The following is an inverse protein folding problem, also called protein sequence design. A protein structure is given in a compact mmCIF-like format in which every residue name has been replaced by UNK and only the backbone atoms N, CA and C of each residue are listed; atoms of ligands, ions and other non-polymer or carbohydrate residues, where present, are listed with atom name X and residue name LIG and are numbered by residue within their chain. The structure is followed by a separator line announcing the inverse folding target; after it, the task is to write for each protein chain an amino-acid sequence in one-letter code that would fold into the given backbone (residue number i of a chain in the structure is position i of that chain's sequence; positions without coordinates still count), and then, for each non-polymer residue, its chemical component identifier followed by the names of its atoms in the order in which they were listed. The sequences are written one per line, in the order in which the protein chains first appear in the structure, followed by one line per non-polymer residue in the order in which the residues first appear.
data_IF_964256120463
#
_entry.id   IF_964256120463
#
_cell.length_a   1.000
_cell.length_b   1.000
_cell.length_c   1.000
_cell.angle_alpha   90.00
_cell.angle_beta   90.00
_cell.angle_gamma   90.00
#
_symmetry.space_group_name_H-M   'P 1'
#
loop_
_entity.id
_entity.type
_entity.pdbx_description
1 polymer ?
#
# COMPACT_ATOMS: atom_id res chain seq x y z
N UNK A 1 5.28 -8.37 -23.04
CA UNK A 1 6.42 -7.34 -21.99
C UNK A 1 5.80 -6.64 -20.94
N UNK A 2 6.14 -6.68 -19.53
CA UNK A 2 5.52 -5.58 -18.22
C UNK A 2 6.67 -4.77 -18.66
N UNK A 3 6.58 -3.65 -18.60
CA UNK A 3 7.62 -2.12 -18.63
C UNK A 3 6.68 -1.25 -17.74
N UNK A 4 7.61 -0.74 -16.73
CA UNK A 4 7.02 0.22 -15.32
C UNK A 4 8.78 0.79 -15.00
N UNK A 5 7.91 2.02 -14.52
CA UNK A 5 9.32 3.49 -14.11
C UNK A 5 8.12 3.03 -12.13
N UNK A 6 9.07 3.31 -11.54
CA UNK A 6 8.84 3.36 -9.80
C UNK A 6 10.01 4.39 -9.36
N UNK A 7 9.45 5.48 -8.77
CA UNK A 7 10.30 6.74 -8.02
C UNK A 7 9.84 6.78 -6.25
N UNK A 8 11.17 6.75 -5.18
CA UNK A 8 10.83 7.94 -4.63
C UNK A 8 11.35 8.43 -3.95
N UNK A 9 11.07 9.73 -3.80
CA UNK A 9 11.69 10.93 -3.29
C UNK A 9 11.43 10.99 -1.39
N UNK A 10 12.72 11.11 -1.06
CA UNK A 10 12.62 11.97 0.47
C UNK A 10 12.87 13.26 0.37
N UNK A 11 12.14 14.11 0.36
CA UNK A 11 12.33 15.34 0.55
C UNK A 11 12.52 15.85 1.93
N UNK A 12 13.58 16.58 2.31
CA UNK A 12 14.07 17.09 4.01
C UNK A 12 13.61 18.66 3.66
N UNK A 13 12.97 19.03 4.93
CA UNK A 13 12.58 20.23 5.14
C UNK A 13 14.19 21.12 5.59
N UNK A 14 14.78 21.91 4.95
CA UNK A 14 15.18 23.14 5.95
C UNK A 14 15.42 23.26 7.16
N UNK A 15 13.90 23.33 7.98
CA UNK A 15 13.83 23.50 9.06
C UNK A 15 13.08 21.68 9.47
N UNK A 16 13.83 20.78 9.70
CA UNK A 16 13.27 19.65 10.19
C UNK A 16 12.22 20.07 10.93
N UNK A 17 11.12 19.21 10.70
CA UNK A 17 9.98 19.05 11.81
C UNK A 17 9.86 17.94 13.14
N UNK A 18 9.93 18.03 14.56
CA UNK A 18 10.38 17.70 15.66
C UNK A 18 9.95 16.47 15.52
N UNK A 19 10.46 15.44 15.87
CA UNK A 19 10.26 13.71 15.75
C UNK A 19 10.81 13.41 14.75
N UNK A 20 9.96 11.78 14.64
CA UNK A 20 10.31 10.83 13.96
C UNK A 20 9.89 11.15 11.84
N UNK A 21 9.58 12.47 11.85
CA UNK A 21 8.12 13.53 11.04
C UNK A 21 8.32 14.50 9.92
N UNK A 22 10.37 14.04 9.85
CA UNK A 22 10.99 15.02 9.58
C UNK A 22 11.18 15.17 8.20
N UNK A 23 10.49 14.49 7.22
CA UNK A 23 10.32 14.62 5.97
C UNK A 23 9.41 14.15 5.10
N UNK A 24 9.07 15.12 4.13
CA UNK A 24 8.11 14.75 3.07
C UNK A 24 8.36 13.56 1.79
N UNK A 25 7.95 12.67 2.26
CA UNK A 25 7.90 11.53 1.57
C UNK A 25 7.32 11.32 -0.10
N UNK A 26 7.17 11.47 -1.39
CA UNK A 26 6.76 11.00 -2.23
C UNK A 26 6.90 9.62 -3.19
N UNK A 27 5.73 9.36 -3.61
CA UNK A 27 5.95 8.10 -4.49
C UNK A 27 5.43 8.18 -5.78
N UNK A 28 6.41 7.62 -7.01
CA UNK A 28 5.23 7.89 -7.98
C UNK A 28 5.86 6.16 -8.97
N UNK A 29 4.78 6.08 -9.55
CA UNK A 29 4.87 5.22 -9.88
C UNK A 29 3.72 4.67 -11.52
N UNK A 30 4.31 4.66 -12.51
CA UNK A 30 4.26 4.34 -14.38
C UNK A 30 4.26 3.14 -14.65
N UNK A 31 3.04 2.26 -15.04
CA UNK A 31 3.69 0.94 -15.88
C UNK A 31 2.66 0.96 -16.99
N UNK A 32 2.94 0.05 -17.92
CA UNK A 32 2.22 -0.24 -19.16
C UNK A 32 2.78 -1.71 -19.55
N UNK A 33 1.85 -2.74 -19.80
CA UNK A 33 1.97 -3.62 -20.73
C UNK A 33 2.23 -3.44 -22.38
N UNK A 34 3.42 -3.87 -22.49
CA UNK A 34 4.17 -3.99 -23.76
C UNK A 34 3.88 -5.20 -24.97
N UNK A 35 2.96 -5.11 -25.70
CA UNK A 35 2.42 -6.47 -26.52
C UNK A 35 2.71 -7.84 -25.57
N UNK A 36 1.59 -7.60 -24.66
CA UNK A 36 1.04 -8.94 -24.09
C UNK A 36 -0.30 -9.45 -23.92
N UNK A 37 -0.92 -10.34 -24.91
CA UNK A 37 -1.81 -10.66 -25.07
C UNK A 37 -2.31 -12.22 -23.89
N UNK A 38 -3.42 -11.04 -22.89
CA UNK A 38 -4.14 -12.10 -21.91
C UNK A 38 -2.13 -12.40 -20.48
N UNK A 39 -1.56 -11.80 -19.86
CA UNK A 39 -1.11 -12.48 -19.19
C UNK A 39 -1.90 -12.90 -18.11
N UNK A 40 -1.02 -13.95 -17.31
CA UNK A 40 -1.44 -14.81 -16.01
C UNK A 40 -1.87 -13.88 -14.89
N UNK A 41 -2.85 -13.58 -14.63
CA UNK A 41 -3.91 -12.70 -13.25
C UNK A 41 -2.98 -11.91 -12.49
N UNK A 42 -1.86 -13.59 -12.17
CA UNK A 42 -0.79 -13.28 -10.95
C UNK A 42 0.34 -11.96 -11.63
N UNK A 43 0.47 -11.41 -12.69
CA UNK A 43 1.73 -10.01 -12.96
C UNK A 43 0.97 -9.23 -13.04
N UNK A 44 -0.30 -8.61 -13.09
CA UNK A 44 -0.89 -7.58 -13.45
C UNK A 44 -0.30 -6.84 -12.28
N UNK A 45 -0.23 -5.13 -12.94
CA UNK A 45 -0.26 -3.77 -11.75
C UNK A 45 -1.11 -4.45 -10.97
N UNK A 46 -0.99 -3.64 -9.09
CA UNK A 46 -1.68 -3.73 -8.18
C UNK A 46 -1.49 -2.52 -8.04
N UNK A 47 -3.28 -2.01 -7.22
CA UNK A 47 -3.15 -0.96 -7.04
C UNK A 47 -3.11 -0.89 -5.38
N UNK A 48 -3.57 -1.61 -4.63
CA UNK A 48 -3.51 -1.73 -3.25
C UNK A 48 -2.25 -3.05 -2.79
N UNK A 49 -1.95 -2.34 -1.65
CA UNK A 49 -0.64 -3.36 -0.96
C UNK A 49 -0.67 -4.85 -1.23
N UNK A 50 0.28 -5.46 -1.33
CA UNK A 50 0.57 -7.30 -1.19
C UNK A 50 -0.02 -7.30 -0.15
N UNK A 51 -0.59 -8.41 0.56
CA UNK A 51 -1.18 -9.11 1.56
C UNK A 51 -1.06 -10.32 1.18
N UNK A 52 -1.48 -11.60 2.63
CA UNK A 52 -1.39 -12.81 2.35
C UNK A 52 -2.58 -13.10 2.40
N UNK A 53 -3.61 -12.61 2.03
CA UNK A 53 -4.99 -12.82 2.93
C UNK A 53 -5.62 -13.86 1.68
N UNK A 54 -6.20 -14.98 2.23
CA UNK A 54 -6.69 -16.32 1.17
C UNK A 54 -6.75 -15.92 -0.18
N UNK A 55 -8.25 -15.53 -0.41
CA UNK A 55 -8.23 -15.73 -1.83
C UNK A 55 -7.96 -14.68 -2.99
N UNK A 56 -7.30 -13.61 -2.43
CA UNK A 56 -6.45 -12.92 -2.70
C UNK A 56 -4.72 -12.45 -2.87
N UNK A 57 -4.23 -13.72 -2.35
CA UNK A 57 -2.81 -13.88 -2.44
C UNK A 57 -2.23 -13.65 -3.61
N UNK A 58 -1.87 -11.81 -3.75
CA UNK A 58 -0.93 -11.48 -4.63
C UNK A 58 1.03 -11.47 -4.00
N UNK A 59 0.83 -12.39 -3.78
CA UNK A 59 2.37 -12.65 -3.54
C UNK A 59 2.96 -13.46 -4.05
N UNK A 60 2.72 -13.40 -5.50
CA UNK A 60 3.16 -14.65 -6.53
C UNK A 60 5.01 -14.77 -6.75
N UNK A 61 5.73 -14.00 -5.68
CA UNK A 61 7.31 -13.36 -5.94
C UNK A 61 7.88 -14.31 -4.82
N UNK A 62 6.94 -14.31 -3.58
CA UNK A 62 7.11 -14.57 -2.12
C UNK A 62 8.15 -14.12 -1.85
N UNK A 63 8.52 -12.61 -1.74
CA UNK A 63 9.21 -11.94 -1.73
C UNK A 63 9.42 -11.16 -0.10
N UNK A 64 7.90 -11.00 0.39
CA UNK A 64 8.43 -10.39 1.77
C UNK A 64 7.53 -11.34 2.60
N UNK A 65 8.26 -11.36 3.98
CA UNK A 65 7.62 -12.23 5.01
C UNK A 65 6.39 -11.80 5.32
N UNK A 66 4.95 -12.51 4.77
CA UNK A 66 3.82 -12.43 5.55
C UNK A 66 3.50 -13.77 6.66
N UNK A 67 3.27 -12.77 7.94
CA UNK A 67 2.82 -13.66 8.56
C UNK A 67 1.39 -14.06 8.80
N UNK A 68 0.47 -13.47 8.68
CA UNK A 68 -1.04 -13.95 8.42
C UNK A 68 -0.92 -14.44 6.65
N UNK A 69 -0.44 -15.37 6.59
CA UNK A 69 -0.25 -15.82 5.06
C UNK A 69 -1.60 -17.00 5.02
N UNK A 70 -2.46 -16.88 4.17
CA UNK A 70 -3.47 -17.51 4.69
C UNK A 70 -4.85 -17.24 5.77
N UNK A 71 -3.93 -16.34 5.87
CA UNK A 71 -4.87 -15.89 7.96
C UNK A 71 -6.30 -15.88 7.22
N UNK A 72 -7.06 -15.58 8.28
CA UNK A 72 -8.87 -15.39 8.40
C UNK A 72 -8.84 -13.97 8.33
N UNK A 73 -9.59 -12.94 7.54
CA UNK A 73 -10.04 -11.89 7.34
C UNK A 73 -10.30 -10.89 8.39
N UNK A 74 -10.52 -11.54 10.09
CA UNK A 74 -10.40 -11.11 10.91
C UNK A 74 -9.74 -10.98 11.75
N UNK A 75 -8.57 -11.75 11.42
CA UNK A 75 -7.07 -11.85 11.66
C UNK A 75 -5.98 -10.60 12.13
N UNK A 76 -5.92 -10.15 13.00
CA UNK A 76 -4.76 -9.26 13.11
C UNK A 76 -3.53 -9.07 11.60
N UNK A 77 -3.30 -10.46 11.78
CA UNK A 77 -2.07 -10.29 10.93
C UNK A 77 -2.79 -10.67 9.57
N UNK A 78 -4.09 -10.55 8.78
CA UNK A 78 -4.56 -10.33 7.67
C UNK A 78 -4.56 -9.03 7.03
N UNK A 79 -4.20 -7.92 8.37
CA UNK A 79 -4.19 -6.29 7.60
C UNK A 79 -2.47 -6.13 7.44
N UNK A 80 -1.52 -6.96 7.43
CA UNK A 80 -0.07 -6.70 6.48
C UNK A 80 -0.52 -6.47 5.60
N UNK A 81 0.56 -5.21 5.16
CA UNK A 81 0.75 -4.87 3.80
C UNK A 81 2.33 -4.66 3.60
N UNK A 82 2.21 -5.01 2.24
CA UNK A 82 3.62 -4.05 1.59
C UNK A 82 3.36 -3.58 0.39
N UNK A 83 3.79 -2.20 0.20
CA UNK A 83 3.42 -1.49 -1.08
C UNK A 83 4.13 -1.74 -2.46
N UNK A 84 3.02 -2.01 -3.40
CA UNK A 84 3.82 -2.95 -4.79
C UNK A 84 3.15 -1.72 -5.71
N UNK A 85 3.61 -1.44 -7.22
CA UNK A 85 3.04 -0.79 -8.14
C UNK A 85 2.25 0.50 -7.34
N UNK A 86 1.46 0.46 -7.87
CA UNK A 86 0.52 2.12 -7.42
C UNK A 86 0.57 2.18 -5.64
N UNK A 87 0.69 1.47 -4.93
CA UNK A 87 1.01 1.42 -3.56
C UNK A 87 0.31 2.02 -2.34
N UNK A 88 -1.16 2.06 -2.88
CA UNK A 88 -2.42 2.33 -1.74
C UNK A 88 -2.11 1.22 -1.02
N UNK A 89 -2.41 2.09 0.75
CA UNK A 89 -1.93 1.78 1.97
C UNK A 89 -3.14 0.93 2.42
N UNK A 90 -4.57 0.44 1.20
CA UNK A 90 -5.48 -0.51 1.61
C UNK A 90 -5.47 -1.78 1.14
N UNK A 91 -6.17 -2.71 1.92
CA UNK A 91 -6.43 -4.18 1.64
C UNK A 91 -7.42 -4.65 0.82
N UNK A 92 -7.61 -3.80 -0.29
CA UNK A 92 -8.28 -3.35 -1.35
C UNK A 92 -8.27 -4.36 -2.53
N UNK A 93 -8.92 -5.08 -2.97
CA UNK A 93 -8.55 -5.64 -4.07
C UNK A 93 -8.91 -5.11 -5.56
N UNK A 94 -9.43 -4.13 -5.61
CA UNK A 94 -9.40 -3.34 -7.12
C UNK A 94 -7.81 -3.21 -7.50
N UNK A 95 -8.11 -3.21 -8.76
CA UNK A 95 -7.75 -2.44 -9.86
C UNK A 95 -6.01 -3.47 -10.09
N UNK A 96 -6.62 -4.83 -10.66
CA UNK A 96 -5.95 -5.71 -11.03
C UNK A 96 -5.67 -5.29 -12.71
N UNK A 97 -4.20 -4.79 -13.31
CA UNK A 97 -4.55 -4.54 -14.53
C UNK A 97 -3.69 -4.82 -15.33
N UNK A 98 -3.53 -5.24 -16.80
CA UNK A 98 -2.72 -5.83 -17.65
C UNK A 98 -2.30 -4.65 -18.67
N UNK A 99 -3.04 -3.43 -18.49
CA UNK A 99 -3.25 -2.35 -19.19
C UNK A 99 -1.94 -1.42 -19.04
N UNK A 100 -2.38 -0.28 -18.61
CA UNK A 100 -1.72 0.84 -17.95
C UNK A 100 -1.99 0.90 -16.14
N UNK A 101 -0.42 1.25 -15.34
CA UNK A 101 -1.18 1.68 -13.93
C UNK A 101 -0.42 2.99 -13.82
N UNK A 102 -1.08 4.06 -12.81
CA UNK A 102 -0.49 5.57 -12.46
C UNK A 102 -0.69 5.17 -10.80
N UNK A 103 0.34 5.66 -10.06
CA UNK A 103 0.62 5.48 -8.55
C UNK A 103 1.17 6.58 -7.98
N UNK A 104 0.17 7.53 -7.45
CA UNK A 104 0.94 8.20 -6.57
C UNK A 104 0.69 8.12 -5.36
N UNK A 105 1.95 9.01 -4.44
CA UNK A 105 1.42 8.71 -2.89
C UNK A 105 2.36 9.70 -2.44
N UNK A 106 1.92 10.44 -1.33
CA UNK A 106 2.33 11.53 -0.82
C UNK A 106 2.37 10.87 0.98
N UNK A 107 3.38 10.89 2.21
CA UNK A 107 3.55 10.71 3.36
C UNK A 107 4.37 12.18 3.68
N UNK A 108 3.82 13.00 5.11
CA UNK A 108 4.38 13.91 5.70
C UNK A 108 3.93 13.79 7.14
N UNK A 109 5.04 14.44 7.97
CA UNK A 109 4.87 14.55 9.53
C UNK A 109 4.15 15.58 9.73
N UNK A 110 2.97 15.25 10.86
CA UNK A 110 2.60 16.41 11.23
C UNK A 110 3.98 17.46 11.91
N UNK A 111 3.44 18.75 12.61
CA UNK A 111 4.08 19.54 12.99
C UNK A 111 4.29 19.42 14.49
N UNK A 112 4.39 18.37 15.38
CA UNK A 112 4.00 18.18 16.28
C UNK A 112 5.28 17.09 16.84
N UNK A 113 5.66 16.78 18.06
CA UNK A 113 6.59 15.88 18.52
C UNK A 113 5.91 14.22 18.45
N UNK A 114 5.04 14.10 17.34
CA UNK A 114 4.12 12.84 17.66
C UNK A 114 5.03 12.11 16.56
N UNK A 115 4.97 10.26 16.89
CA UNK A 115 5.40 9.84 15.79
C UNK A 115 4.02 9.40 14.76
N UNK A 116 3.37 10.49 14.34
CA UNK A 116 2.08 10.79 13.17
C UNK A 116 2.37 11.13 12.17
N UNK A 117 2.44 10.83 10.85
CA UNK A 117 2.24 11.48 9.68
C UNK A 117 1.31 11.22 9.10
N UNK A 118 0.24 12.30 8.06
CA UNK A 118 -0.46 12.23 6.88
C UNK A 118 0.07 11.23 6.02
N UNK A 119 -1.07 10.82 5.56
CA UNK A 119 -0.48 10.23 4.31
C UNK A 119 -1.62 10.22 3.09
N UNK A 120 -1.19 10.14 1.86
CA UNK A 120 -2.35 10.26 0.60
C UNK A 120 -1.87 9.49 -0.39
N UNK A 121 -2.40 8.95 -1.31
CA UNK A 121 -2.65 7.98 -2.19
C UNK A 121 -3.15 7.66 -3.04
N UNK A 122 -2.98 7.92 -4.18
CA UNK A 122 -3.99 7.81 -5.49
C UNK A 122 -3.97 6.65 -6.54
N UNK A 123 -4.33 5.94 -6.92
CA UNK A 123 -4.01 5.44 -8.49
C UNK A 123 -5.29 5.48 -9.75
N UNK A 124 -4.87 5.42 -10.85
CA UNK A 124 -4.97 5.52 -12.04
C UNK A 124 -5.03 3.90 -12.88
N UNK A 125 -5.98 3.80 -13.23
CA UNK A 125 -6.21 2.60 -14.14
C UNK A 125 -7.42 1.57 -14.84
N UNK A 126 -7.19 1.16 -15.83
CA UNK A 126 -8.69 0.94 -16.96
C UNK A 126 -8.66 -0.18 -16.12
N UNK A 127 -10.21 -0.04 -15.43
CA UNK A 127 -11.49 -0.93 -15.08
C UNK A 127 -12.32 -0.95 -16.46
N UNK A 128 -12.76 -2.35 -16.43
CA UNK A 128 -13.44 -3.50 -17.45
C UNK A 128 -15.37 -2.98 -16.98
N UNK A 129 -16.07 -2.56 -17.88
CA UNK A 129 -17.64 -2.60 -17.81
C UNK A 129 -18.02 -2.93 -18.46
N UNK A 130 -18.65 -3.93 -17.93
CA UNK A 130 -19.46 -5.03 -18.00
C UNK A 130 -20.65 -4.65 -19.14
N UNK A 131 -21.49 -3.45 -18.64
CA UNK A 131 -22.34 -2.96 -19.57
C UNK A 131 -22.12 -2.10 -20.72
N UNK A 132 -21.17 -1.35 -20.99
CA UNK A 132 -20.37 -0.93 -22.10
C UNK A 132 -19.83 -1.74 -22.76
N UNK A 133 -19.42 -3.14 -22.22
CA UNK A 133 -18.06 -4.10 -22.96
C UNK A 133 -16.90 -2.97 -23.17
N UNK A 134 -16.46 -1.78 -22.72
CA UNK A 134 -15.03 -1.17 -22.55
C UNK A 134 -14.40 -0.82 -21.23
N UNK A 135 -13.03 -0.52 -21.81
CA UNK A 135 -12.39 -0.44 -20.78
C UNK A 135 -12.65 1.58 -20.37
N UNK A 136 -13.20 1.51 -18.77
CA UNK A 136 -13.23 3.14 -18.38
C UNK A 136 -11.83 3.66 -17.24
N UNK A 137 -11.28 4.88 -17.95
CA UNK A 137 -10.45 5.07 -16.88
C UNK A 137 -11.31 5.26 -15.37
N UNK A 138 -10.76 4.69 -14.46
CA UNK A 138 -10.87 4.39 -13.13
C UNK A 138 -9.82 5.25 -11.84
N UNK A 139 -10.08 5.78 -10.94
CA UNK A 139 -9.49 6.32 -10.29
C UNK A 139 -9.44 5.76 -8.47
N UNK A 140 -8.52 5.52 -8.30
CA UNK A 140 -8.90 5.02 -6.52
C UNK A 140 -8.20 5.92 -5.59
N UNK A 141 -8.28 6.49 -4.50
CA UNK A 141 -7.18 7.38 -3.36
C UNK A 141 -8.07 7.10 -2.51
N UNK A 142 -6.95 6.75 -1.46
CA UNK A 142 -6.90 6.45 0.18
C UNK A 142 -6.26 7.74 1.03
N UNK A 143 -6.64 8.22 1.93
CA UNK A 143 -6.03 9.32 2.93
C UNK A 143 -5.86 9.39 4.17
N UNK A 144 -5.67 9.44 5.17
CA UNK A 144 -5.13 9.27 6.65
C UNK A 144 -4.35 9.42 7.80
N UNK A 145 -4.33 8.46 8.46
CA UNK A 145 -2.55 9.08 9.48
C UNK A 145 -1.98 8.18 9.04
N UNK A 146 -0.92 7.38 9.59
CA UNK A 146 0.03 6.45 9.90
C UNK A 146 1.01 6.63 11.25
N UNK A 147 0.76 6.05 12.30
CA UNK A 147 1.78 5.52 13.21
C UNK A 147 2.88 5.23 12.75
N UNK A 148 4.08 5.76 13.15
CA UNK A 148 5.81 5.42 12.96
C UNK A 148 6.16 5.07 13.58
N UNK A 149 6.43 3.54 14.53
CA UNK A 149 7.41 3.04 15.19
C UNK A 149 8.61 2.84 15.13
N UNK A 150 8.60 2.80 13.65
CA UNK A 150 9.86 2.11 13.30
C UNK A 150 9.86 2.57 11.54
N UNK A 151 10.84 3.83 11.27
CA UNK A 151 10.02 4.45 10.22
C UNK A 151 10.44 2.88 9.17
N UNK A 152 9.81 2.61 7.84
CA UNK A 152 9.92 1.86 6.61
C UNK A 152 9.95 0.85 7.01
N UNK A 153 9.86 0.23 8.70
CA UNK A 153 9.74 -1.29 9.27
C UNK A 153 8.40 -1.54 9.93
N UNK A 154 8.44 -0.41 10.92
CA UNK A 154 6.65 -0.52 11.60
C UNK A 154 5.79 0.65 11.78
N UNK A 155 4.65 0.31 10.68
CA UNK A 155 3.93 1.31 10.48
C UNK A 155 2.84 1.09 10.62
N UNK A 156 1.77 2.13 11.05
CA UNK A 156 0.03 1.20 11.30
C UNK A 156 -0.83 2.55 10.26
N UNK A 157 -1.19 2.27 9.86
CA UNK A 157 -2.37 3.02 8.59
C UNK A 157 -3.98 3.22 8.99
N UNK A 158 -3.94 4.28 9.52
CA UNK A 158 -5.42 4.18 9.83
C UNK A 158 -6.18 5.56 8.59
N UNK A 159 -6.46 4.67 7.77
CA UNK A 159 -7.60 5.64 6.70
C UNK A 159 -8.79 6.29 7.03
N UNK A 160 -8.84 7.43 6.66
CA UNK A 160 -10.05 8.77 7.23
C UNK A 160 -10.62 8.50 6.23
N UNK A 161 -10.26 8.87 4.84
CA UNK A 161 -11.29 8.72 3.63
C UNK A 161 -10.68 7.76 2.92
N UNK A 162 -11.60 6.98 1.82
CA UNK A 162 -11.34 6.41 1.13
C UNK A 162 -12.15 6.36 -0.49
N UNK A 163 -11.86 6.06 -1.80
CA UNK A 163 -12.74 6.56 -2.63
C UNK A 163 -13.66 5.71 -2.68
N UNK A 164 -14.87 5.48 -3.21
CA UNK A 164 -16.05 4.68 -3.03
C UNK A 164 -16.04 3.44 -3.97
N UNK A 165 -15.29 3.43 -4.84
CA UNK A 165 -14.77 2.00 -5.25
C UNK A 165 -13.88 1.25 -4.05
N UNK A 166 -13.17 1.41 -3.35
CA UNK A 166 -12.35 1.29 -2.40
C UNK A 166 -13.45 0.59 -1.23
N UNK A 167 -13.96 1.37 -1.05
CA UNK A 167 -15.22 0.95 0.47
C UNK A 167 -16.11 0.23 -0.31
N UNK A 168 -16.57 0.43 -1.52
CA UNK A 168 -17.68 -1.08 -1.98
C UNK A 168 -16.71 -2.10 -2.20
N UNK A 169 -15.36 -1.95 -2.48
CA UNK A 169 -14.87 -3.47 -2.81
C UNK A 169 -14.49 -4.27 -1.46
N UNK A 170 -14.21 -3.18 -0.02
CA UNK A 170 -13.80 -3.92 0.99
C UNK A 170 -14.89 -4.21 1.69
N UNK A 171 -16.41 -3.83 1.28
CA UNK A 171 -17.44 -4.29 1.61
C UNK A 171 -17.86 -5.53 1.26
N UNK A 172 -17.33 -5.98 -0.23
CA UNK A 172 -17.69 -7.40 -0.27
C UNK A 172 -16.63 -8.08 -0.63
N UNK A 173 -15.49 -7.81 0.04
CA UNK A 173 -14.73 -8.99 0.94
C UNK A 173 -14.98 -8.62 2.48
N UNK A 174 -16.22 -8.26 2.38
CA UNK A 174 -16.81 -8.72 4.20
C UNK A 174 -15.44 -7.92 5.26
N UNK A 175 -14.95 -6.66 4.67
CA UNK A 175 -13.98 -5.62 5.48
C UNK A 175 -15.00 -4.73 5.83
N UNK A 176 -16.02 -4.27 6.33
CA UNK A 176 -16.90 -3.51 6.32
C UNK A 176 -16.37 -2.43 7.76
N UNK A 177 -16.02 -3.25 8.65
CA UNK A 177 -15.17 -2.98 9.98
C UNK A 177 -14.20 -1.75 9.95
N UNK A 178 -14.40 -0.72 10.49
CA UNK A 178 -13.47 0.38 10.56
C UNK A 178 -12.29 -0.41 10.75
N UNK A 179 -12.62 -0.86 12.14
CA UNK A 179 -11.09 -2.01 12.47
C UNK A 179 -10.26 -2.62 11.71
N UNK A 180 -10.77 -3.62 10.63
CA UNK A 180 -10.39 -4.54 9.80
C UNK A 180 -10.11 -3.58 8.45
N UNK A 181 -10.12 -2.19 8.04
CA UNK A 181 -9.74 -1.53 7.08
C UNK A 181 -8.09 -0.62 7.96
N UNK A 182 -7.94 -0.65 9.01
CA UNK A 182 -6.88 -0.17 9.29
C UNK A 182 -5.66 -1.28 9.07
N UNK A 183 -4.21 -1.18 8.39
CA UNK A 183 -3.35 -1.65 7.78
C UNK A 183 -1.94 -1.82 8.45
N UNK A 184 -1.17 -2.32 8.68
CA UNK A 184 -0.12 -1.83 9.23
C UNK A 184 1.11 -3.01 7.71
N UNK A 185 2.53 -1.78 8.27
CA UNK A 185 3.81 -2.93 7.64
C UNK A 185 4.45 -2.86 8.63
N UNK A 186 4.83 -4.27 8.38
CA UNK A 186 5.58 -5.07 9.24
C UNK A 186 7.09 -5.85 8.67
N UNK A 187 7.87 -5.13 8.43
CA UNK A 187 9.31 -5.45 7.58
C UNK A 187 10.42 -5.87 7.65
N UNK A 188 10.43 -7.64 8.46
CA UNK A 188 11.76 -8.23 9.32
C UNK A 188 12.56 -8.36 8.31
N UNK A 189 12.91 -7.96 7.40
CA UNK A 189 14.13 -7.95 6.20
C UNK A 189 14.72 -6.58 6.44
N UNK A 190 13.73 -5.58 6.61
CA UNK A 190 14.44 -4.48 6.93
C UNK A 190 14.95 -4.25 8.64
N UNK A 191 14.55 -4.69 9.38
CA UNK A 191 14.96 -4.83 10.77
C UNK A 191 15.71 -5.37 11.00
N UNK A 192 17.28 -4.77 11.22
CA UNK A 192 18.33 -5.23 11.76
C UNK A 192 18.49 -6.02 12.80
N UNK A 193 18.13 -7.01 13.47
CA UNK A 193 17.94 -7.53 14.60
C UNK A 193 19.38 -7.11 15.82
N UNK A 194 20.32 -6.66 15.25
CA UNK A 194 21.46 -6.95 16.24
C UNK A 194 20.89 -5.44 16.41
N UNK A 195 20.46 -4.08 15.49
CA UNK A 195 20.79 -2.55 15.98
C UNK A 195 19.46 -2.32 17.07
N UNK A 196 18.52 -4.08 17.14
CA UNK A 196 17.56 -3.49 19.00
C UNK A 196 18.71 -4.19 20.00
N UNK A 197 19.37 -5.37 20.18
CA UNK A 197 20.47 -5.39 20.87
C UNK A 197 21.26 -4.45 21.29
N UNK A 198 21.62 -3.61 20.24
CA UNK A 198 23.18 -2.82 21.08
C UNK A 198 22.54 -2.01 22.01
N UNK A 199 21.12 -1.16 21.66
CA UNK A 199 20.12 -0.26 22.30
C UNK A 199 20.06 -0.91 24.05
N UNK A 200 19.95 -2.04 24.06
CA UNK A 200 19.16 -2.83 25.18
C UNK A 200 20.33 -3.08 26.06
N UNK A 201 22.16 -2.13 26.17
CA UNK A 201 22.62 -1.86 26.92
C UNK A 201 22.73 -1.79 27.98
N UNK A 202 22.66 -2.75 29.14
CA UNK A 202 22.17 -2.16 30.47
C UNK A 202 23.58 -1.35 31.03
#
# INVERSE_FOLDING_TARGET
MKSFVHGYQNVRYAAPKRGLNGNLLIHVFAGTFLNYNNPAAAVNFRMGGNTGFEYFQRDYRYENTLIGRNDNKNSLWSQQIFMQDAGLKTLSNLGSTNKYAFGFGIKDGIPLPLPIQYYFDAAIYPEFDINSSKYKTTIAYSAGLSLVLLKDQFEIYFPIIDSQNITENLKLQDRANYLQKITFLLNLKKANPYKFVRNFTF
#
